data_IF_639870517101
#
_entry.id   IF_639870517101
#
_cell.length_a   1.000
_cell.length_b   1.000
_cell.length_c   1.000
_cell.angle_alpha   90.00
_cell.angle_beta   90.00
_cell.angle_gamma   90.00
#
_symmetry.space_group_name_H-M   'P 1'
#
loop_
_entity.id
_entity.type
_entity.pdbx_description
1 polymer ?
#
# COMPACT_ATOMS: atom_id res chain seq x y z
N UNK A 1 -3.57 -19.73 -12.37
CA UNK A 1 -4.00 -18.89 -11.01
C UNK A 1 -3.18 -17.64 -11.29
N UNK A 2 -4.09 -16.37 -11.23
CA UNK A 2 -3.30 -15.16 -11.91
C UNK A 2 -2.97 -14.67 -9.86
N UNK A 3 -1.46 -14.22 -9.87
CA UNK A 3 -1.66 -12.92 -8.69
C UNK A 3 -2.01 -11.42 -8.87
N UNK A 4 -2.42 -10.55 -8.26
CA UNK A 4 -3.19 -9.15 -8.32
C UNK A 4 -2.30 -8.59 -7.41
N UNK A 5 -1.26 -7.43 -7.66
CA UNK A 5 -0.87 -6.67 -6.79
C UNK A 5 -0.94 -5.14 -7.03
N UNK A 6 -1.48 -4.82 -5.98
CA UNK A 6 -2.30 -3.14 -6.26
C UNK A 6 -1.17 -2.24 -5.37
N UNK A 7 -0.56 -1.39 -5.81
CA UNK A 7 -0.10 -0.70 -5.43
C UNK A 7 -0.69 1.12 -5.21
N UNK A 8 -0.41 2.21 -4.57
CA UNK A 8 -0.78 3.47 -4.49
C UNK A 8 -0.88 4.39 -5.49
N UNK A 9 -0.12 4.05 -7.06
CA UNK A 9 -0.48 4.47 -8.48
C UNK A 9 -2.14 4.23 -9.05
N UNK A 10 -2.57 2.90 -8.51
CA UNK A 10 -4.04 2.85 -8.37
C UNK A 10 -4.61 2.95 -8.01
N UNK A 11 -4.33 2.88 -6.20
CA UNK A 11 -5.19 3.93 -5.59
C UNK A 11 -5.66 5.91 -6.06
N UNK A 12 -4.63 5.95 -6.59
CA UNK A 12 -4.78 7.68 -7.24
C UNK A 12 -5.57 7.96 -8.47
N UNK A 13 -5.73 6.76 -9.14
CA UNK A 13 -5.87 6.50 -10.78
C UNK A 13 -7.12 6.11 -10.48
N UNK A 14 -8.17 5.66 -9.34
CA UNK A 14 -9.51 5.20 -8.78
C UNK A 14 -9.98 6.29 -8.40
N UNK A 15 -9.36 6.63 -7.77
CA UNK A 15 -9.91 8.20 -6.40
C UNK A 15 -8.82 9.49 -5.51
N UNK A 16 -8.95 9.95 -4.86
CA UNK A 16 -8.52 10.81 -4.38
C UNK A 16 -7.69 10.45 -3.42
N UNK A 17 -6.84 9.75 -3.51
CA UNK A 17 -5.54 8.83 -2.71
C UNK A 17 -4.60 9.18 -3.15
N UNK A 18 -3.57 9.90 -2.65
CA UNK A 18 -2.43 10.64 -3.34
C UNK A 18 -1.23 9.52 -3.15
N UNK A 19 -0.48 9.49 -3.89
CA UNK A 19 1.10 8.47 -3.49
C UNK A 19 1.60 8.59 -2.39
N UNK A 20 2.41 7.74 -1.89
CA UNK A 20 3.45 8.04 -0.59
C UNK A 20 4.10 9.95 -1.21
N UNK A 21 4.63 9.52 -1.87
CA UNK A 21 5.29 11.23 -2.82
C UNK A 21 4.57 12.05 -2.95
N UNK A 22 3.16 12.07 -3.15
CA UNK A 22 2.02 13.44 -3.37
C UNK A 22 1.59 13.68 -1.50
N UNK A 23 1.96 12.66 -0.86
CA UNK A 23 1.32 12.79 0.96
C UNK A 23 2.46 13.84 1.35
N UNK A 24 3.98 13.40 0.91
CA UNK A 24 4.83 14.16 1.50
C UNK A 24 5.07 15.47 1.10
N UNK A 25 4.48 15.74 -0.31
CA UNK A 25 4.23 16.91 -0.63
C UNK A 25 3.46 17.86 0.26
N UNK A 26 2.12 16.99 0.61
CA UNK A 26 1.16 17.96 0.62
C UNK A 26 0.85 18.21 2.44
N UNK A 27 2.31 17.65 2.77
CA UNK A 27 2.11 17.51 4.64
C UNK A 27 2.54 19.17 5.46
N UNK A 28 3.20 19.73 4.30
CA UNK A 28 3.64 21.23 5.03
C UNK A 28 2.58 21.85 4.69
N UNK A 29 2.29 21.97 3.49
CA UNK A 29 0.54 22.82 3.24
C UNK A 29 -0.75 22.32 4.15
N UNK A 30 -0.52 21.10 4.71
CA UNK A 30 -1.84 20.97 5.63
C UNK A 30 -1.18 21.49 6.75
N UNK A 31 -0.21 21.85 7.73
CA UNK A 31 0.52 21.96 8.79
C UNK A 31 -0.22 23.61 8.41
N UNK A 32 0.79 24.33 7.45
CA UNK A 32 0.01 25.84 6.85
C UNK A 32 -1.38 25.50 7.61
N UNK A 33 -2.19 25.13 6.78
CA UNK A 33 -3.62 25.31 6.55
C UNK A 33 -4.01 24.96 8.32
N UNK A 34 -3.30 24.54 9.27
CA UNK A 34 -3.66 24.23 10.71
C UNK A 34 -3.13 25.42 11.83
N UNK A 35 -2.50 26.50 10.74
CA UNK A 35 -1.71 28.09 11.06
C UNK A 35 -0.50 27.53 12.31
N UNK A 36 -0.08 25.94 11.89
CA UNK A 36 1.48 25.80 12.40
C UNK A 36 2.30 25.92 11.81
N UNK A 37 2.84 26.80 11.17
CA UNK A 37 3.74 27.66 10.31
C UNK A 37 5.44 27.50 11.14
N UNK A 38 5.35 27.45 12.38
CA UNK A 38 6.73 27.00 12.92
C UNK A 38 6.84 25.52 13.12
N UNK A 39 5.73 24.66 12.98
CA UNK A 39 5.71 23.43 12.63
C UNK A 39 6.40 23.22 11.61
N UNK A 40 5.63 23.74 10.34
CA UNK A 40 5.88 23.62 8.77
C UNK A 40 7.61 23.89 8.52
N UNK A 41 8.50 24.61 9.51
CA UNK A 41 9.17 25.19 8.81
C UNK A 41 10.16 24.28 9.40
N UNK A 42 10.23 23.78 10.94
CA UNK A 42 10.74 22.84 11.51
C UNK A 42 10.66 21.33 10.80
N UNK A 43 9.53 20.87 9.90
CA UNK A 43 9.54 19.59 9.14
C UNK A 43 10.24 20.06 8.02
N UNK A 44 10.46 20.99 7.02
CA UNK A 44 11.33 21.38 6.01
C UNK A 44 12.53 20.86 6.74
N UNK A 45 13.22 21.56 7.66
CA UNK A 45 14.62 21.61 8.12
C UNK A 45 14.93 20.07 8.20
N UNK A 46 14.22 19.30 9.16
CA UNK A 46 14.47 17.66 9.28
C UNK A 46 14.37 17.13 7.95
N UNK A 47 13.26 17.62 6.79
CA UNK A 47 12.75 16.73 5.58
C UNK A 47 14.68 16.67 4.72
N UNK A 48 15.05 18.23 5.23
CA UNK A 48 16.16 18.42 4.10
C UNK A 48 16.96 17.83 4.32
N UNK A 49 17.47 17.74 5.76
CA UNK A 49 18.66 17.35 6.26
C UNK A 49 18.62 14.95 5.57
N UNK A 50 17.10 14.96 5.69
CA UNK A 50 16.78 13.28 5.47
C UNK A 50 17.15 13.95 4.16
N UNK A 51 16.63 14.07 3.00
CA UNK A 51 16.73 14.29 1.36
C UNK A 51 18.40 14.40 1.49
N UNK A 52 19.22 15.46 2.05
CA UNK A 52 20.51 15.34 1.72
C UNK A 52 20.99 13.87 2.03
N UNK A 53 20.96 13.39 3.31
CA UNK A 53 21.27 12.03 3.55
C UNK A 53 21.28 11.04 2.59
N UNK A 54 19.70 10.92 2.23
CA UNK A 54 19.21 10.50 1.03
C UNK A 54 20.25 10.01 -0.27
N UNK A 55 20.79 11.53 -0.61
CA UNK A 55 21.84 12.22 -1.92
C UNK A 55 22.95 11.52 -1.78
N UNK A 56 23.14 11.74 -0.65
CA UNK A 56 24.78 11.28 -0.09
C UNK A 56 24.80 9.48 -0.76
N UNK A 57 23.90 9.16 -0.32
CA UNK A 57 23.66 6.90 -0.39
C UNK A 57 23.09 7.01 -1.90
N UNK A 58 23.36 8.29 -2.71
CA UNK A 58 22.59 7.67 -4.16
C UNK A 58 21.26 6.80 -4.49
N UNK A 59 20.40 7.20 -3.14
CA UNK A 59 19.29 6.69 -3.26
C UNK A 59 18.08 7.81 -3.42
N UNK A 60 16.90 6.88 -4.04
CA UNK A 60 15.85 8.00 -4.35
C UNK A 60 15.32 8.80 -3.16
N UNK A 61 14.15 9.40 -3.24
CA UNK A 61 14.23 10.63 -2.97
C UNK A 61 13.46 9.52 -1.53
N UNK A 62 13.34 10.43 0.05
CA UNK A 62 12.68 10.15 0.84
C UNK A 62 10.92 10.22 0.71
N UNK A 63 10.49 8.94 1.13
CA UNK A 63 8.78 9.15 1.39
C UNK A 63 8.33 9.73 2.32
N UNK A 64 6.85 9.57 2.71
CA UNK A 64 6.65 10.26 3.80
C UNK A 64 6.71 9.10 5.43
N UNK A 65 6.90 7.60 4.85
CA UNK A 65 7.13 6.65 5.75
C UNK A 65 8.59 6.82 6.27
N UNK A 66 9.64 7.04 5.37
CA UNK A 66 10.81 7.36 5.63
C UNK A 66 10.99 7.94 6.75
N UNK A 67 10.40 9.14 6.20
CA UNK A 67 10.49 10.97 6.86
C UNK A 67 9.67 10.37 8.48
N UNK A 68 8.37 9.45 8.28
CA UNK A 68 7.71 9.42 9.93
C UNK A 68 8.87 8.42 10.31
N UNK A 69 9.37 7.31 10.15
CA UNK A 69 10.58 6.63 10.34
C UNK A 69 11.37 7.34 11.51
N UNK A 70 12.04 8.29 10.64
CA UNK A 70 13.37 9.41 11.32
C UNK A 70 12.69 10.30 12.66
N UNK A 71 11.53 10.72 12.65
CA UNK A 71 10.89 11.38 13.51
C UNK A 71 10.15 10.70 14.49
N UNK A 72 10.12 9.31 14.32
CA UNK A 72 9.98 8.47 15.62
C UNK A 72 11.38 7.62 16.31
N UNK A 73 12.21 7.97 15.54
CA UNK A 73 13.69 7.58 16.08
C UNK A 73 14.10 8.85 17.02
N UNK A 74 13.59 10.03 16.34
CA UNK A 74 14.38 11.09 17.24
C UNK A 74 13.80 11.29 18.35
N UNK A 75 12.65 10.60 18.77
CA UNK A 75 11.89 10.50 20.05
C UNK A 75 12.47 9.81 21.02
N UNK A 76 12.74 8.41 20.24
CA UNK A 76 13.41 7.17 21.28
C UNK A 76 14.99 7.71 21.93
N UNK A 77 15.03 7.19 23.22
CA UNK A 77 16.49 7.55 23.55
C UNK A 77 17.35 6.43 23.00
N UNK A 78 16.53 5.68 22.70
CA UNK A 78 17.60 4.35 21.85
C UNK A 78 17.29 4.52 20.14
N UNK A 79 18.17 5.13 19.34
CA UNK A 79 17.50 5.37 17.65
C UNK A 79 17.54 3.85 16.81
N UNK A 80 17.93 2.60 17.60
CA UNK A 80 18.25 1.75 16.67
C UNK A 80 17.06 0.57 16.93
N UNK A 81 16.38 0.60 18.03
CA UNK A 81 15.16 0.03 18.63
C UNK A 81 13.67 -0.16 17.89
N UNK A 82 13.60 0.55 17.82
CA UNK A 82 12.24 0.37 16.26
C UNK A 82 12.32 0.99 15.28
N UNK A 83 12.96 -0.53 14.28
CA UNK A 83 13.19 -0.06 12.97
C UNK A 83 11.96 -0.86 12.33
N UNK A 84 11.69 0.67 11.91
CA UNK A 84 10.04 0.55 11.12
C UNK A 84 10.53 0.48 9.52
N UNK A 85 11.35 1.39 8.95
CA UNK A 85 12.09 1.98 7.45
C UNK A 85 13.39 1.13 7.66
N UNK A 86 13.96 -0.19 6.98
CA UNK A 86 15.15 -0.16 6.54
C UNK A 86 16.10 0.63 5.48
N UNK A 87 15.71 1.49 4.79
CA UNK A 87 16.84 2.40 4.39
C UNK A 87 16.36 3.34 5.14
N UNK A 88 15.43 3.90 5.68
CA UNK A 88 15.46 5.17 6.38
C UNK A 88 16.91 4.39 7.95
N UNK A 89 16.60 3.48 8.10
CA UNK A 89 17.35 3.44 9.47
C UNK A 89 19.00 3.25 8.84
N UNK A 90 19.00 2.15 7.76
CA UNK A 90 20.63 2.48 7.26
C UNK A 90 20.93 3.67 7.27
N UNK A 91 20.19 4.51 6.36
CA UNK A 91 21.25 5.84 6.42
C UNK A 91 20.92 6.91 7.75
N UNK A 92 20.00 6.35 8.74
CA UNK A 92 20.07 7.24 10.16
C UNK A 92 21.59 6.07 11.03
N UNK A 93 21.77 4.79 10.39
CA UNK A 93 22.92 4.37 11.07
C UNK A 93 24.58 4.64 10.45
N UNK A 94 24.54 5.39 9.08
CA UNK A 94 25.49 5.71 8.57
C UNK A 94 25.74 7.32 8.70
N UNK A 95 25.06 7.55 9.42
CA UNK A 95 24.90 8.95 9.30
C UNK A 95 24.31 9.58 10.69
N UNK A 96 25.31 9.30 11.39
CA UNK A 96 25.06 9.83 13.22
C UNK A 96 24.70 11.51 13.13
N UNK A 97 25.54 12.09 12.94
CA UNK A 97 25.12 13.22 12.98
C UNK A 97 24.39 14.17 12.23
N UNK A 98 23.32 13.47 11.20
CA UNK A 98 22.04 13.59 11.05
C UNK A 98 20.89 13.95 12.19
N UNK A 99 21.02 12.69 13.28
CA UNK A 99 20.13 12.69 14.05
C UNK A 99 20.76 13.66 14.97
N UNK A 100 22.05 13.82 15.58
CA UNK A 100 22.41 14.69 16.15
C UNK A 100 22.32 16.06 16.03
N UNK A 101 22.83 16.83 14.72
CA UNK A 101 21.93 17.90 14.07
C UNK A 101 20.49 17.97 14.47
N UNK A 102 19.88 17.17 13.51
CA UNK A 102 18.21 16.99 14.14
C UNK A 102 17.42 17.31 15.28
N UNK A 103 18.19 17.03 16.31
CA UNK A 103 18.25 16.65 17.88
C UNK A 103 18.46 18.03 18.30
N UNK A 104 19.77 18.62 18.49
CA UNK A 104 19.82 19.45 18.76
C UNK A 104 19.63 21.39 18.27
N UNK A 105 19.06 21.02 17.16
CA UNK A 105 17.83 22.39 16.52
C UNK A 105 16.51 22.24 16.53
N UNK A 106 15.88 20.74 17.13
CA UNK A 106 14.23 21.44 17.43
C UNK A 106 13.87 20.24 18.77
N UNK A 107 13.30 20.90 19.63
CA UNK A 107 12.84 20.43 20.66
C UNK A 107 11.69 19.39 20.57
N UNK A 108 12.26 18.02 21.57
CA UNK A 108 11.37 17.05 21.47
C UNK A 108 9.97 17.15 21.15
N UNK A 109 9.50 18.16 21.98
CA UNK A 109 8.38 18.27 22.05
C UNK A 109 7.61 18.44 20.85
N UNK A 110 8.20 19.62 20.25
CA UNK A 110 7.37 19.82 18.48
C UNK A 110 7.76 18.39 17.69
N UNK A 111 9.04 17.83 17.73
CA UNK A 111 8.87 16.69 17.31
C UNK A 111 7.95 15.66 17.13
N UNK A 112 7.53 15.30 18.71
CA UNK A 112 6.22 14.39 19.05
C UNK A 112 4.84 15.57 18.69
N UNK A 113 4.75 16.27 18.31
CA UNK A 113 3.57 17.56 17.91
C UNK A 113 3.66 16.83 16.51
N UNK A 114 4.93 17.05 15.24
CA UNK A 114 4.77 16.63 13.94
C UNK A 114 4.78 15.48 13.66
N UNK A 115 4.82 14.35 14.73
CA UNK A 115 4.40 12.94 14.44
C UNK A 115 3.48 13.14 14.85
N UNK A 116 2.80 13.71 15.43
CA UNK A 116 1.11 13.18 15.63
C UNK A 116 0.47 13.75 14.54
N UNK A 117 0.77 15.14 14.23
CA UNK A 117 -0.01 15.69 13.00
C UNK A 117 0.21 14.53 11.84
N UNK A 118 1.57 14.25 11.20
CA UNK A 118 1.91 13.40 10.15
C UNK A 118 1.35 12.06 10.51
N UNK A 119 0.65 11.46 11.42
CA UNK A 119 -0.17 10.32 11.31
C UNK A 119 -1.61 10.68 11.24
N UNK A 120 -2.04 11.87 11.88
CA UNK A 120 -3.47 12.65 11.82
C UNK A 120 -3.54 12.78 9.94
N UNK A 121 -2.58 13.60 9.31
CA UNK A 121 -2.78 13.44 8.37
C UNK A 121 -2.93 12.60 7.18
N UNK A 122 -1.91 11.38 7.27
CA UNK A 122 -1.94 10.25 6.86
C UNK A 122 -3.45 9.60 6.98
N UNK A 123 -3.71 9.07 8.00
CA UNK A 123 -4.87 8.38 8.12
C UNK A 123 -6.17 9.27 7.40
N UNK A 124 -6.04 10.65 8.00
CA UNK A 124 -7.44 11.82 7.26
C UNK A 124 -7.09 11.26 5.87
N UNK A 125 -5.88 11.25 4.54
CA UNK A 125 -6.33 11.16 3.11
C UNK A 125 -6.08 9.89 3.20
N UNK A 126 -5.97 8.67 3.86
CA UNK A 126 -6.36 7.18 3.56
C UNK A 126 -7.68 6.95 3.85
N UNK A 127 -8.42 7.39 5.09
CA UNK A 127 -9.92 6.97 5.09
C UNK A 127 -10.67 7.88 4.65
N UNK A 128 -10.52 9.69 4.11
CA UNK A 128 -11.23 9.95 3.38
C UNK A 128 -11.38 9.99 2.10
N UNK A 129 -10.58 9.15 1.15
CA UNK A 129 -10.23 8.66 -0.02
C UNK A 129 -11.43 8.51 -0.76
N UNK A 130 -12.03 8.91 -1.43
CA UNK A 130 -13.38 9.06 -2.29
C UNK A 130 -13.09 8.10 -3.56
N UNK A 131 -13.98 7.23 -3.79
CA UNK A 131 -13.68 6.80 -5.55
C UNK A 131 -14.65 7.66 -6.46
N UNK A 132 -13.52 7.80 -7.32
CA UNK A 132 -13.69 9.03 -8.08
C UNK A 132 -14.44 7.79 -9.39
N UNK A 133 -14.22 7.37 -9.67
CA UNK A 133 -14.71 6.24 -10.77
C UNK A 133 -14.60 5.14 -10.42
N UNK A 134 -15.62 3.81 -9.94
CA UNK A 134 -16.14 3.10 -9.95
C UNK A 134 -15.89 1.72 -11.37
N UNK A 135 -16.49 2.34 -12.24
CA UNK A 135 -15.44 1.05 -13.46
C UNK A 135 -14.29 0.80 -13.48
N UNK A 136 -13.26 1.67 -12.84
CA UNK A 136 -11.84 1.42 -13.22
C UNK A 136 -11.61 0.61 -11.94
N UNK A 137 -12.30 0.23 -10.94
CA UNK A 137 -12.46 -1.23 -9.96
C UNK A 137 -12.63 -2.16 -10.86
N UNK A 138 -13.50 -2.02 -11.19
CA UNK A 138 -14.36 -3.22 -11.86
C UNK A 138 -13.46 -3.96 -13.17
N UNK A 139 -13.08 -3.25 -13.66
CA UNK A 139 -12.03 -3.76 -14.46
C UNK A 139 -10.85 -4.41 -13.99
N UNK A 140 -10.61 -4.11 -12.99
CA UNK A 140 -9.26 -4.62 -12.21
C UNK A 140 -10.34 -6.51 -11.68
N UNK A 141 -11.21 -5.89 -11.43
CA UNK A 141 -12.15 -7.34 -10.63
C UNK A 141 -12.29 -8.18 -12.36
N UNK A 142 -11.72 -8.15 -13.08
CA UNK A 142 -12.06 -8.68 -14.65
C UNK A 142 -10.51 -8.62 -15.73
N UNK A 143 -9.54 -8.37 -14.34
CA UNK A 143 -8.35 -8.43 -15.42
C UNK A 143 -7.59 -9.27 -16.39
N UNK A 144 -7.70 -10.50 -16.30
CA UNK A 144 -8.20 -11.51 -17.02
C UNK A 144 -8.28 -11.01 -18.57
N UNK A 145 -9.79 -10.56 -18.89
CA UNK A 145 -10.20 -10.37 -19.99
C UNK A 145 -9.70 -9.22 -20.26
N UNK A 146 -8.93 -7.92 -19.75
CA UNK A 146 -8.70 -6.60 -19.54
C UNK A 146 -7.39 -6.59 -20.51
N UNK A 147 -6.53 -7.78 -20.05
CA UNK A 147 -5.29 -8.09 -20.41
C UNK A 147 -5.35 -8.92 -21.71
N UNK A 148 -6.37 -10.04 -21.99
CA UNK A 148 -6.38 -10.59 -23.32
C UNK A 148 -6.89 -9.41 -24.41
N UNK A 149 -7.39 -8.66 -24.06
CA UNK A 149 -8.22 -7.30 -25.20
C UNK A 149 -7.31 -6.54 -25.05
N UNK A 150 -5.99 -6.35 -24.41
CA UNK A 150 -4.79 -5.82 -24.54
C UNK A 150 -4.35 -6.24 -25.42
N UNK A 151 -4.18 -7.71 -25.51
CA UNK A 151 -3.17 -8.57 -26.49
C UNK A 151 -3.53 -8.69 -27.52
N UNK A 152 -4.97 -8.85 -27.73
CA UNK A 152 -5.57 -8.82 -28.97
C UNK A 152 -5.93 -7.73 -29.72
N UNK A 153 -5.95 -6.28 -29.42
CA UNK A 153 -6.44 -5.37 -29.53
C UNK A 153 -7.79 -5.01 -30.14
N UNK A 154 -8.67 -6.69 -29.51
CA UNK A 154 -10.39 -6.58 -29.28
C UNK A 154 -10.51 -5.78 -28.50
N UNK A 155 -11.75 -5.64 -28.34
CA UNK A 155 -12.55 -4.77 -27.67
C UNK A 155 -13.50 -5.57 -27.45
N UNK A 156 -14.72 -6.50 -26.55
CA UNK A 156 -15.91 -7.08 -26.56
C UNK A 156 -16.21 -6.25 -24.88
N UNK A 157 -17.93 -6.74 -24.92
CA UNK A 157 -18.63 -6.10 -23.88
C UNK A 157 -18.29 -6.12 -22.40
N UNK A 158 -17.93 -5.13 -21.99
CA UNK A 158 -17.08 -4.97 -20.39
C UNK A 158 -18.39 -5.00 -19.69
N UNK A 159 -17.91 -5.60 -18.32
CA UNK A 159 -19.08 -6.46 -17.33
C UNK A 159 -19.41 -5.15 -17.32
N UNK A 160 -21.18 -4.68 -17.46
CA UNK A 160 -21.91 -3.71 -16.93
C UNK A 160 -21.96 -3.55 -15.92
N UNK A 161 -21.99 -5.36 -15.14
CA UNK A 161 -22.17 -5.38 -13.79
C UNK A 161 -21.56 -6.26 -12.96
N UNK A 162 -21.19 -6.30 -11.83
CA UNK A 162 -20.79 -7.49 -11.09
C UNK A 162 -21.53 -7.80 -10.97
N UNK A 163 -21.61 -9.81 -11.24
CA UNK A 163 -22.47 -10.39 -11.30
C UNK A 163 -21.66 -11.65 -10.18
N UNK A 164 -23.03 -12.31 -9.63
CA UNK A 164 -22.58 -13.17 -8.83
C UNK A 164 -21.75 -14.77 -9.25
N UNK A 165 -21.09 -13.99 -10.06
CA UNK A 165 -19.79 -14.82 -10.90
C UNK A 165 -18.77 -14.47 -10.91
N UNK A 166 -18.54 -13.09 -9.86
CA UNK A 166 -16.85 -12.81 -9.92
C UNK A 166 -15.92 -13.58 -9.42
N UNK A 167 -14.71 -14.41 -10.19
CA UNK A 167 -14.05 -14.67 -9.54
C UNK A 167 -13.53 -14.78 -8.35
N UNK A 168 -13.07 -15.56 -7.75
CA UNK A 168 -12.18 -15.90 -6.66
C UNK A 168 -10.64 -15.03 -7.26
N UNK A 169 -10.73 -14.01 -6.26
CA UNK A 169 -9.18 -12.89 -6.92
C UNK A 169 -8.41 -13.02 -5.37
N UNK A 170 -7.54 -13.19 -5.51
CA UNK A 170 -6.50 -12.41 -4.69
C UNK A 170 -5.82 -11.76 -4.73
N UNK A 171 -5.87 -10.46 -3.75
CA UNK A 171 -5.34 -9.08 -4.02
C UNK A 171 -4.53 -8.78 -3.16
N UNK A 172 -3.47 -8.69 -3.27
CA UNK A 172 -2.19 -8.35 -2.36
C UNK A 172 -2.09 -7.00 -2.68
N UNK A 173 -1.89 -5.83 -1.41
CA UNK A 173 -1.32 -4.42 -1.32
C UNK A 173 -0.62 -3.83 0.24
N UNK A 174 0.19 -3.00 -0.35
CA UNK A 174 0.69 -2.05 0.41
C UNK A 174 0.26 -0.90 0.83
N UNK A 175 -0.74 -0.51 0.57
CA UNK A 175 -1.76 0.58 0.30
C UNK A 175 -2.46 0.56 1.60
N UNK A 176 -2.42 1.58 2.41
CA UNK A 176 -3.00 1.76 3.50
C UNK A 176 -4.70 1.89 3.54
N UNK A 177 -4.34 2.61 2.38
CA UNK A 177 -6.18 2.84 1.91
C UNK A 177 -7.56 1.80 2.00
N UNK A 178 -8.75 2.46 2.20
CA UNK A 178 -9.88 1.56 1.85
C UNK A 178 -10.28 1.64 0.62
N UNK A 179 -10.01 2.05 -0.48
CA UNK A 179 -10.73 1.92 -1.33
C UNK A 179 -11.27 0.79 -2.29
N UNK A 180 -10.26 -0.34 -2.37
CA UNK A 180 -11.23 -1.55 -2.33
C UNK A 180 -12.06 -2.39 -1.53
N UNK A 181 -12.26 -2.01 -0.08
CA UNK A 181 -13.36 -2.27 0.89
C UNK A 181 -14.44 -1.54 0.94
N UNK A 182 -14.31 -0.67 0.78
CA UNK A 182 -15.35 0.91 -0.01
C UNK A 182 -15.79 0.38 -0.72
N UNK A 183 -14.87 0.07 -1.94
CA UNK A 183 -15.99 -0.45 -3.28
C UNK A 183 -16.81 -1.86 -3.03
N UNK A 184 -16.07 -2.45 -2.49
CA UNK A 184 -16.69 -3.81 -2.06
C UNK A 184 -18.04 -3.72 -1.28
N UNK A 185 -17.87 -3.06 -0.09
CA UNK A 185 -19.04 -2.64 0.40
C UNK A 185 -20.03 -1.97 -0.14
N UNK A 186 -19.90 -0.88 -0.44
CA UNK A 186 -20.69 -0.19 -1.38
C UNK A 186 -21.68 -0.91 -3.01
N UNK A 187 -21.09 -1.53 -3.40
CA UNK A 187 -21.09 -2.68 -4.25
C UNK A 187 -22.23 -3.94 -3.66
N UNK A 188 -22.23 -4.12 -2.69
CA UNK A 188 -22.49 -5.31 -1.96
C UNK A 188 -21.43 -6.84 -2.55
N UNK A 189 -20.43 -6.44 -2.78
CA UNK A 189 -19.57 -7.46 -3.17
C UNK A 189 -19.19 -8.26 -2.31
N UNK A 190 -19.08 -9.47 -2.22
CA UNK A 190 -18.88 -10.30 -1.29
C UNK A 190 -17.11 -10.12 -0.99
N UNK A 191 -16.41 -9.84 0.32
CA UNK A 191 -14.67 -10.04 -0.05
C UNK A 191 -14.40 -10.48 1.42
N UNK A 192 -12.78 -10.74 1.59
CA UNK A 192 -12.54 -11.22 2.86
C UNK A 192 -11.24 -10.17 3.37
N UNK A 193 -10.49 -9.46 4.16
CA UNK A 193 -9.53 -8.79 4.40
C UNK A 193 -9.36 -8.92 5.99
N UNK A 194 -9.71 -10.44 6.50
CA UNK A 194 -9.58 -10.88 7.87
C UNK A 194 -10.63 -9.79 8.75
N UNK A 195 -10.68 -8.80 8.62
CA UNK A 195 -11.81 -8.14 9.55
C UNK A 195 -12.93 -8.52 9.99
N UNK A 196 -12.76 -9.41 11.24
CA UNK A 196 -14.05 -10.41 11.70
C UNK A 196 -14.68 -9.57 13.40
N UNK A 197 -15.66 -10.07 14.01
CA UNK A 197 -16.36 -9.56 14.99
C UNK A 197 -16.43 -11.01 15.91
N UNK A 198 -15.94 -10.64 17.02
CA UNK A 198 -15.74 -12.02 17.94
C UNK A 198 -15.98 -11.80 19.64
N UNK A 199 -16.98 -12.06 19.79
CA UNK A 199 -17.78 -11.93 20.82
C UNK A 199 -17.78 -10.36 21.26
N UNK A 200 -17.76 -9.51 20.00
CA UNK A 200 -18.36 -7.87 19.96
C UNK A 200 -17.40 -7.38 20.13
N UNK A 201 -16.11 -7.78 19.44
CA UNK A 201 -15.01 -7.37 19.56
C UNK A 201 -14.46 -7.61 18.15
N UNK A 202 -14.24 -6.09 17.53
CA UNK A 202 -13.50 -6.00 15.86
C UNK A 202 -12.43 -6.18 16.04
N UNK A 203 -11.72 -7.26 15.29
CA UNK A 203 -10.07 -7.93 15.07
C UNK A 203 -10.06 -7.94 13.77
N UNK A 204 -8.84 -8.26 13.46
CA UNK A 204 -8.41 -8.95 12.47
C UNK A 204 -7.68 -10.42 12.64
N UNK A 205 -8.31 -11.14 12.06
CA UNK A 205 -8.11 -12.55 12.10
C UNK A 205 -8.08 -13.05 10.09
N UNK A 206 -6.66 -13.17 9.59
CA UNK A 206 -7.10 -14.40 8.49
C UNK A 206 -6.85 -15.62 9.27
N UNK A 207 -7.04 -16.07 10.02
CA UNK A 207 -7.28 -17.74 10.29
C UNK A 207 -8.26 -18.63 10.39
N UNK A 208 -9.52 -17.54 10.11
CA UNK A 208 -10.61 -17.61 9.67
C UNK A 208 -11.26 -17.48 8.71
N UNK A 209 -10.63 -17.34 7.68
CA UNK A 209 -10.75 -17.17 6.30
C UNK A 209 -10.47 -18.26 5.61
N UNK A 210 -9.82 -19.19 6.50
CA UNK A 210 -9.99 -20.55 5.60
C UNK A 210 -11.60 -21.72 6.38
N UNK A 211 -12.51 -21.02 6.97
CA UNK A 211 -13.10 -21.81 8.03
C UNK A 211 -14.91 -21.41 7.40
N UNK A 212 -14.51 -20.40 7.13
CA UNK A 212 -16.27 -19.83 7.03
C UNK A 212 -16.97 -19.41 5.61
N UNK A 213 -15.72 -19.37 4.77
CA UNK A 213 -15.84 -19.19 3.05
C UNK A 213 -16.04 -20.44 2.77
N UNK A 214 -17.86 -20.94 2.35
CA UNK A 214 -17.76 -22.02 1.45
C UNK A 214 -17.47 -22.33 0.17
N UNK A 215 -16.25 -23.51 -0.49
CA UNK A 215 -15.90 -22.94 -1.74
C UNK A 215 -16.52 -22.71 -2.63
N UNK A 216 -18.19 -22.98 -2.43
CA UNK A 216 -19.17 -22.73 -3.05
C UNK A 216 -19.34 -21.11 -3.32
N UNK A 217 -18.77 -19.99 -2.93
CA UNK A 217 -18.84 -18.72 -2.64
C UNK A 217 -17.74 -17.84 -2.82
N UNK A 218 -17.63 -17.71 -4.46
CA UNK A 218 -16.81 -16.48 -5.06
C UNK A 218 -16.64 -15.54 -4.34
N UNK A 219 -15.34 -15.15 -3.74
CA UNK A 219 -15.44 -14.09 -2.97
C UNK A 219 -14.17 -13.36 -3.30
N UNK A 220 -13.72 -12.02 -3.49
CA UNK A 220 -12.72 -10.85 -3.50
C UNK A 220 -11.70 -10.88 -2.03
N UNK A 221 -10.53 -11.79 -2.10
CA UNK A 221 -9.46 -11.74 -1.02
C UNK A 221 -8.61 -10.85 -0.92
N UNK A 222 -8.60 -9.32 -0.09
CA UNK A 222 -7.33 -8.67 0.22
C UNK A 222 -6.69 -8.80 0.89
N UNK A 223 -5.69 -9.01 0.67
CA UNK A 223 -4.41 -8.97 1.83
C UNK A 223 -3.71 -7.85 1.71
N UNK A 224 -3.68 -6.87 2.91
CA UNK A 224 -2.61 -5.75 3.41
C UNK A 224 -1.71 -6.57 4.09
N UNK A 225 -0.40 -5.97 3.45
CA UNK A 225 0.78 -6.15 3.81
C UNK A 225 1.72 -5.50 4.76
N UNK A 226 1.32 -4.51 4.91
CA UNK A 226 1.71 -3.25 5.42
C UNK A 226 0.35 -2.37 6.25
N UNK A 227 -1.05 -3.37 6.36
CA UNK A 227 -1.86 -3.07 6.98
C UNK A 227 -2.64 -2.01 6.40
N UNK A 228 -3.67 -1.31 7.48
CA UNK A 228 -4.86 -0.18 6.61
C UNK A 228 -4.30 0.59 7.91
N UNK A 229 -5.24 1.67 7.27
CA UNK A 229 -5.55 2.97 7.76
C UNK A 229 -6.46 2.88 9.01
N UNK A 230 -7.17 2.09 9.00
CA UNK A 230 -8.63 1.93 10.09
C UNK A 230 -7.81 0.65 11.53
N UNK A 231 -6.85 0.35 11.06
CA UNK A 231 -6.32 -0.90 11.89
C UNK A 231 -5.76 -0.44 13.45
N UNK A 232 -5.51 -0.37 14.48
CA UNK A 232 -4.99 -0.29 15.63
C UNK A 232 -4.72 -1.32 16.54
N UNK A 233 -3.63 -1.11 17.25
CA UNK A 233 -2.89 -2.09 18.24
C UNK A 233 -3.53 -1.40 19.62
N UNK A 234 -4.24 -1.80 20.98
CA UNK A 234 -3.92 -2.04 22.42
C UNK A 234 -3.46 -2.19 23.08
N UNK A 235 -2.77 -1.11 23.57
CA UNK A 235 -1.49 -1.61 24.79
C UNK A 235 -1.93 -2.37 25.52
N UNK A 236 -0.93 -3.62 25.55
CA UNK A 236 -1.06 -4.78 26.89
C UNK A 236 -2.24 -5.91 26.13
N UNK A 237 -2.58 -6.21 24.54
CA UNK A 237 -3.40 -6.54 23.88
C UNK A 237 -2.82 -6.85 22.97
N UNK A 238 -2.85 -8.63 22.17
CA UNK A 238 -2.06 -8.67 21.57
C UNK A 238 -2.64 -9.40 19.76
N UNK A 239 -4.02 -8.84 19.71
CA UNK A 239 -5.08 -8.70 18.88
C UNK A 239 -4.63 -7.37 18.06
N UNK A 240 -5.01 -7.46 16.24
CA UNK A 240 -4.99 -5.95 15.91
C UNK A 240 -6.44 -6.01 16.00
N UNK A 241 -7.17 -4.73 15.92
CA UNK A 241 -8.30 -3.73 16.09
C UNK A 241 -8.78 -3.75 14.69
N UNK A 242 -10.10 -3.55 14.44
CA UNK A 242 -10.28 -2.27 13.05
C UNK A 242 -11.35 -1.43 13.56
N UNK A 243 -11.58 -0.10 13.16
CA UNK A 243 -12.77 0.42 13.06
C UNK A 243 -13.48 0.72 11.61
N UNK A 244 -14.68 0.40 11.65
CA UNK A 244 -16.02 0.45 10.59
C UNK A 244 -15.80 2.00 10.15
N UNK A 245 -15.71 2.81 11.38
CA UNK A 245 -16.22 4.58 11.17
C UNK A 245 -14.24 5.39 10.74
N UNK A 246 -14.49 6.26 9.86
CA UNK A 246 -13.84 6.86 10.13
C UNK A 246 -13.94 8.15 11.57
N UNK A 247 -13.63 7.48 12.54
CA UNK A 247 -13.64 8.21 13.62
C UNK A 247 -12.01 8.82 13.92
N UNK A 248 -12.39 10.60 14.10
CA UNK A 248 -10.92 10.94 14.30
C UNK A 248 -10.16 10.41 15.62
N UNK A 249 -9.47 10.29 15.46
CA UNK A 249 -8.34 9.57 16.34
C UNK A 249 -8.27 10.06 17.72
N UNK A 250 -9.24 10.91 17.81
CA UNK A 250 -9.23 12.01 19.68
C UNK A 250 -10.59 11.83 20.06
N UNK A 251 -11.82 11.21 19.54
CA UNK A 251 -12.55 11.12 19.91
C UNK A 251 -13.35 9.54 19.90
N UNK A 252 -12.81 8.71 20.77
CA UNK A 252 -13.22 7.28 21.37
C UNK A 252 -14.20 8.23 22.28
N UNK A 253 -15.40 7.26 21.62
CA UNK A 253 -16.09 7.55 23.17
C UNK A 253 -16.29 6.05 23.83
N UNK A 254 -15.59 5.76 23.90
CA UNK A 254 -14.59 4.35 24.69
C UNK A 254 -13.75 4.73 25.41
N UNK A 255 -13.46 5.22 26.19
CA UNK A 255 -12.70 5.80 27.29
C UNK A 255 -11.26 5.35 27.38
N UNK A 256 -10.13 3.97 26.50
CA UNK A 256 -9.18 3.59 26.80
C UNK A 256 -8.20 4.35 25.96
N UNK A 257 -7.30 4.88 26.44
CA UNK A 257 -6.51 6.21 26.65
C UNK A 257 -5.38 6.09 25.20
N UNK A 258 -4.65 4.50 25.19
CA UNK A 258 -4.00 3.42 24.78
C UNK A 258 -4.16 2.93 23.47
N UNK A 259 -4.44 3.86 22.20
CA UNK A 259 -4.89 3.14 20.64
C UNK A 259 -3.85 3.39 20.15
N UNK A 260 -2.96 3.17 19.20
CA UNK A 260 -1.75 3.03 18.16
C UNK A 260 -2.24 2.79 17.02
N UNK A 261 -2.62 3.80 15.93
CA UNK A 261 -2.79 3.34 14.44
C UNK A 261 -2.15 2.54 13.84
N UNK A 262 -1.63 1.54 13.08
CA UNK A 262 -1.26 1.00 11.98
C UNK A 262 -1.10 1.56 10.83
N UNK A 263 -0.79 2.73 10.61
CA UNK A 263 -0.13 3.53 9.16
C UNK A 263 1.18 3.44 9.50
N UNK A 264 2.26 1.94 9.44
CA UNK A 264 3.69 1.80 9.36
C UNK A 264 4.00 0.60 8.48
N UNK A 265 4.94 0.79 8.02
CA UNK A 265 5.85 -0.48 7.50
C UNK A 265 6.09 -1.13 8.83
N UNK A 266 5.96 -2.49 8.96
CA UNK A 266 5.87 -2.96 9.69
C UNK A 266 6.83 -3.60 10.50
N UNK A 267 7.15 -3.41 11.71
CA UNK A 267 8.55 -3.84 12.26
C UNK A 267 8.95 -4.92 11.99
N UNK A 268 10.08 -5.40 11.96
CA UNK A 268 10.37 -6.94 11.99
C UNK A 268 10.05 -7.55 13.57
N UNK A 269 9.69 -7.36 14.33
CA UNK A 269 8.50 -7.96 15.67
C UNK A 269 7.26 -8.15 15.27
N UNK A 270 6.39 -6.80 14.13
CA UNK A 270 5.53 -6.85 13.93
C UNK A 270 5.23 -8.18 12.65
N UNK A 271 5.98 -8.42 11.78
CA UNK A 271 5.89 -8.82 11.08
C UNK A 271 5.28 -10.64 11.09
N UNK A 272 6.25 -10.84 12.11
CA UNK A 272 6.32 -12.29 12.84
C UNK A 272 4.78 -12.00 13.49
N UNK A 273 3.46 -11.33 14.02
CA UNK A 273 2.34 -11.23 14.15
C UNK A 273 0.92 -11.45 12.95
N UNK A 274 0.09 -12.28 13.49
CA UNK A 274 -0.54 -12.26 12.81
C UNK A 274 -1.79 -10.60 12.68
N UNK A 275 -2.44 -10.07 11.72
CA UNK A 275 -2.46 -11.37 10.65
C UNK A 275 -1.25 -11.15 9.86
N UNK A 276 -0.49 -10.14 9.56
CA UNK A 276 0.71 -9.76 8.52
C UNK A 276 1.48 -11.37 8.37
N UNK A 277 1.92 -12.32 9.09
CA UNK A 277 3.36 -13.23 8.81
C UNK A 277 2.29 -14.34 7.67
N UNK A 278 1.05 -14.33 7.92
CA UNK A 278 -0.22 -14.91 7.27
C UNK A 278 -0.33 -14.39 6.05
N UNK A 279 -0.16 -13.11 5.76
CA UNK A 279 -0.53 -11.92 3.78
C UNK A 279 0.82 -12.50 3.78
N UNK A 280 2.09 -12.48 4.64
CA UNK A 280 3.26 -12.62 3.54
C UNK A 280 3.56 -13.96 3.12
N UNK A 281 3.28 -14.75 3.82
CA UNK A 281 3.19 -16.31 3.36
C UNK A 281 2.22 -16.68 2.61
N UNK A 282 1.06 -16.02 2.12
CA UNK A 282 -0.24 -16.17 1.38
C UNK A 282 0.81 -15.26 -0.14
N UNK A 283 1.08 -14.02 -0.21
CA UNK A 283 1.28 -13.92 -0.99
C UNK A 283 2.82 -14.45 -1.78
N UNK A 284 3.65 -15.26 -1.04
CA UNK A 284 4.78 -16.18 -1.07
C UNK A 284 4.63 -17.35 -1.90
N UNK A 285 3.17 -17.89 -1.59
CA UNK A 285 2.85 -19.08 -1.93
C UNK A 285 1.77 -18.80 -3.34
N UNK A 286 1.47 -17.56 -3.50
CA UNK A 286 0.63 -16.93 -4.15
C UNK A 286 1.57 -16.50 -5.49
N UNK A 287 2.56 -16.24 -5.26
CA UNK A 287 3.77 -15.96 -6.40
C UNK A 287 4.12 -17.37 -7.26
N UNK A 288 4.48 -17.96 -6.04
CA UNK A 288 5.37 -19.20 -6.00
C UNK A 288 4.30 -20.43 -7.19
N UNK A 289 2.59 -20.09 -6.86
CA UNK A 289 2.19 -20.80 -7.58
C UNK A 289 0.75 -20.48 -8.72
N UNK A 290 1.66 -19.08 -9.60
CA UNK A 290 0.52 -18.40 -9.98
C UNK A 290 1.66 -18.12 -11.33
N UNK A 291 1.05 -18.58 -12.71
CA UNK A 291 1.90 -17.97 -14.27
C UNK A 291 1.86 -17.01 -14.41
N UNK A 292 0.82 -16.01 -13.82
CA UNK A 292 0.81 -14.42 -14.46
C UNK A 292 0.57 -13.63 -13.03
N UNK A 293 1.61 -12.99 -12.79
CA UNK A 293 1.66 -11.87 -12.33
C UNK A 293 1.33 -10.29 -12.66
N UNK A 294 0.45 -9.60 -11.81
CA UNK A 294 -0.24 -8.46 -12.82
C UNK A 294 0.13 -7.35 -11.58
N UNK A 295 0.99 -6.33 -11.54
CA UNK A 295 1.41 -5.24 -10.62
C UNK A 295 0.48 -4.11 -11.42
N UNK A 296 -0.42 -2.77 -10.79
CA UNK A 296 -0.77 -2.08 -11.34
C UNK A 296 -0.46 -0.96 -10.00
N UNK A 297 0.29 -0.10 -10.61
CA UNK A 297 0.47 0.94 -9.53
C UNK A 297 1.41 0.97 -8.85
N UNK A 298 2.03 -0.13 -8.78
CA UNK A 298 2.85 -0.47 -7.63
C UNK A 298 4.23 0.19 -8.39
N UNK A 299 5.24 0.75 -7.22
CA UNK A 299 6.42 1.39 -7.94
C UNK A 299 7.67 0.75 -7.73
N UNK A 300 7.82 -0.23 -7.13
CA UNK A 300 8.92 -1.27 -6.72
C UNK A 300 10.21 -0.73 -5.95
N UNK A 301 9.66 0.24 -5.27
CA UNK A 301 10.45 1.02 -4.26
C UNK A 301 10.67 0.44 -3.07
N UNK A 302 10.03 -0.64 -2.62
CA UNK A 302 9.65 -0.70 -1.19
C UNK A 302 10.75 -2.41 -1.50
N UNK A 303 11.43 -2.16 -0.83
CA UNK A 303 13.02 -3.51 -1.31
C UNK A 303 12.60 -4.62 -0.15
N UNK A 304 11.47 -4.62 0.29
CA UNK A 304 11.60 -6.03 0.88
C UNK A 304 10.41 -6.51 0.13
N UNK A 305 9.37 -6.08 -0.41
CA UNK A 305 8.63 -6.81 -1.15
C UNK A 305 9.23 -7.15 -2.44
N UNK A 306 9.80 -6.14 -3.32
CA UNK A 306 10.69 -6.53 -4.39
C UNK A 306 11.55 -7.77 -4.37
N UNK A 307 12.61 -8.02 -2.87
CA UNK A 307 13.10 -9.16 -2.69
C UNK A 307 12.55 -10.28 -2.50
N UNK A 308 11.20 -9.95 -1.71
CA UNK A 308 10.20 -11.30 -2.24
C UNK A 308 9.62 -11.83 -3.40
N UNK A 309 9.24 -11.29 -4.26
CA UNK A 309 9.04 -11.31 -5.82
C UNK A 309 10.37 -11.47 -6.37
N UNK A 310 11.55 -11.04 -6.33
CA UNK A 310 12.57 -11.55 -7.08
C UNK A 310 13.05 -13.15 -6.50
N UNK A 311 13.01 -13.21 -5.16
CA UNK A 311 13.22 -14.53 -4.91
C UNK A 311 12.47 -15.55 -5.37
N UNK A 312 10.75 -15.15 -5.37
CA UNK A 312 9.86 -16.15 -6.19
C UNK A 312 10.08 -16.57 -7.71
N UNK A 313 10.62 -15.24 -8.28
CA UNK A 313 11.06 -15.65 -9.52
C UNK A 313 11.94 -16.08 -9.81
N UNK A 314 13.33 -15.98 -9.22
CA UNK A 314 14.10 -17.09 -9.64
C UNK A 314 14.05 -18.32 -9.02
N UNK A 315 12.88 -19.22 -7.57
CA UNK A 315 12.55 -20.19 -8.02
C UNK A 315 12.01 -20.65 -9.16
N UNK A 316 10.82 -19.77 -9.26
CA UNK A 316 9.99 -20.44 -10.91
C UNK A 316 11.20 -20.42 -12.21
N UNK A 317 11.69 -19.51 -12.16
CA UNK A 317 12.93 -19.64 -13.35
C UNK A 317 13.92 -20.68 -13.40
N UNK A 318 14.42 -21.25 -12.14
CA UNK A 318 15.22 -22.06 -12.18
C UNK A 318 14.20 -23.53 -11.69
N UNK A 319 13.02 -24.04 -11.66
CA UNK A 319 12.47 -24.97 -11.93
C UNK A 319 11.74 -25.38 -12.93
N UNK A 320 12.09 -24.09 -14.43
CA UNK A 320 11.26 -23.94 -15.64
C UNK A 320 9.87 -23.72 -15.68
N UNK A 321 9.30 -23.43 -14.94
CA UNK A 321 8.22 -22.77 -14.66
C UNK A 321 7.87 -21.94 -15.82
N UNK A 322 6.54 -21.57 -16.22
CA UNK A 322 6.36 -20.36 -16.75
C UNK A 322 5.87 -19.47 -16.50
N UNK A 323 6.22 -18.28 -15.91
CA UNK A 323 6.13 -17.24 -15.71
C UNK A 323 5.96 -15.50 -16.50
N UNK A 324 4.96 -15.20 -16.34
CA UNK A 324 4.38 -13.97 -17.30
C UNK A 324 4.35 -12.61 -16.22
N UNK A 325 4.81 -11.25 -15.90
CA UNK A 325 4.61 -10.48 -15.17
C UNK A 325 4.50 -9.29 -16.19
N UNK A 326 3.17 -8.93 -15.74
CA UNK A 326 2.30 -7.58 -16.75
C UNK A 326 2.63 -6.36 -14.98
N UNK A 327 2.93 -5.40 -15.92
CA UNK A 327 3.34 -4.17 -15.36
C UNK A 327 2.74 -2.78 -15.37
N UNK A 328 1.74 -2.40 -15.16
CA UNK A 328 1.02 -1.28 -15.65
C UNK A 328 1.06 -0.06 -14.47
N UNK A 329 1.97 0.75 -14.85
CA UNK A 329 2.53 1.75 -14.25
C UNK A 329 3.26 2.91 -15.58
N UNK A 330 2.93 3.93 -15.28
CA UNK A 330 3.87 4.77 -15.86
C UNK A 330 5.01 5.20 -15.87
N UNK A 331 5.83 4.71 -15.30
CA UNK A 331 7.19 4.55 -14.86
C UNK A 331 7.90 3.27 -15.06
N UNK A 332 7.60 2.47 -16.08
CA UNK A 332 8.00 0.93 -16.66
C UNK A 332 9.48 1.03 -16.89
N UNK A 333 10.32 2.17 -17.17
CA UNK A 333 11.70 1.83 -17.20
C UNK A 333 12.34 2.41 -16.47
N UNK A 334 12.08 2.91 -15.30
CA UNK A 334 12.39 3.11 -13.90
C UNK A 334 12.16 1.30 -13.59
N UNK A 335 11.22 0.84 -13.16
CA UNK A 335 10.58 -0.48 -12.56
C UNK A 335 11.49 -0.99 -13.05
N UNK A 336 11.69 -1.42 -14.33
CA UNK A 336 12.23 -2.25 -15.14
C UNK A 336 14.01 -2.36 -14.88
N UNK A 337 14.56 -1.33 -14.33
CA UNK A 337 15.62 -1.29 -13.87
C UNK A 337 15.90 -2.12 -12.72
N UNK A 338 14.86 -1.76 -11.50
CA UNK A 338 14.92 -1.97 -10.45
C UNK A 338 14.81 -3.75 -10.48
N UNK A 339 14.24 -3.94 -10.77
CA UNK A 339 13.71 -5.53 -11.15
C UNK A 339 14.32 -6.15 -12.63
N UNK A 340 15.90 -5.43 -13.06
CA UNK A 340 16.61 -5.84 -14.27
C UNK A 340 16.79 -7.57 -14.20
N UNK A 341 17.17 -8.06 -13.29
CA UNK A 341 17.04 -9.61 -13.28
C UNK A 341 15.95 -10.51 -14.05
N UNK A 342 14.54 -9.76 -13.93
CA UNK A 342 13.12 -10.64 -14.24
C UNK A 342 13.05 -9.61 -15.91
N UNK A 343 13.62 -9.14 -16.28
CA UNK A 343 13.41 -8.19 -17.25
C UNK A 343 12.47 -9.43 -18.80
N UNK A 344 12.92 -10.18 -19.01
CA UNK A 344 13.00 -11.12 -20.37
C UNK A 344 11.26 -11.56 -19.74
N UNK A 345 11.06 -11.86 -18.51
CA UNK A 345 10.01 -11.95 -18.16
C UNK A 345 8.88 -10.97 -18.21
N UNK A 346 9.13 -9.58 -18.64
CA UNK A 346 8.09 -8.20 -17.80
C UNK A 346 7.44 -8.01 -19.51
N UNK A 347 5.74 -8.07 -19.44
CA UNK A 347 5.43 -7.17 -20.46
C UNK A 347 5.23 -5.66 -19.61
N UNK A 348 5.87 -4.59 -20.16
CA UNK A 348 5.02 -3.06 -19.62
C UNK A 348 4.07 -2.77 -20.01
N UNK A 349 3.53 -2.00 -19.45
CA UNK A 349 2.40 -1.56 -20.27
C UNK A 349 2.85 0.42 -19.17
N UNK A 350 2.88 1.35 -20.16
CA UNK A 350 3.56 2.31 -19.88
C UNK A 350 2.58 3.58 -19.70
N UNK A 351 1.72 2.79 -19.01
CA UNK A 351 0.27 3.98 -18.97
C UNK A 351 -0.11 3.94 -17.04
N UNK A 352 -0.92 4.76 -17.04
CA UNK A 352 -1.17 4.99 -15.47
C UNK A 352 -2.83 3.97 -15.67
N UNK A 353 -3.60 3.19 -14.50
CA UNK A 353 -4.31 2.26 -14.53
C UNK A 353 -5.44 2.66 -15.62
N UNK A 354 -5.84 4.41 -14.81
CA UNK A 354 -6.69 4.89 -15.39
C UNK A 354 -6.56 5.39 -17.11
N UNK A 355 -5.38 5.52 -17.88
CA UNK A 355 -5.33 5.83 -18.95
C UNK A 355 -5.10 4.63 -19.73
N UNK A 356 -4.61 3.60 -19.46
CA UNK A 356 -4.67 1.84 -19.98
C UNK A 356 -6.12 1.80 -20.25
N UNK A 357 -7.27 2.31 -19.03
CA UNK A 357 -8.61 1.57 -19.52
C UNK A 357 -9.08 2.23 -20.67
N UNK A 358 -8.63 3.37 -20.34
CA UNK A 358 -9.43 4.44 -21.47
C UNK A 358 -8.52 4.22 -22.99
N UNK A 359 -7.54 3.81 -23.17
CA UNK A 359 -7.39 3.21 -24.53
C UNK A 359 -7.68 2.00 -24.53
N UNK A 360 -8.21 1.27 -23.72
CA UNK A 360 -8.82 -0.15 -24.32
C UNK A 360 -10.15 0.58 -24.75
N UNK A 361 -10.44 1.49 -24.27
CA UNK A 361 -12.19 1.66 -24.88
C UNK A 361 -11.86 2.36 -25.67
N UNK A 362 -11.36 3.33 -26.21
CA UNK A 362 -10.69 4.00 -27.49
C UNK A 362 -10.79 3.20 -28.87
N UNK A 363 -10.18 1.83 -28.58
CA UNK A 363 -10.20 1.10 -29.57
C UNK A 363 -11.10 0.32 -30.20
N UNK A 364 -12.22 0.39 -29.03
CA UNK A 364 -13.87 0.54 -29.49
C UNK A 364 -14.91 0.97 -30.38
N UNK A 365 -13.82 2.30 -30.34
CA UNK A 365 -14.76 3.36 -30.79
C UNK A 365 -13.92 3.36 -32.86
N UNK A 366 -12.94 2.75 -32.65
CA UNK A 366 -11.98 2.83 -34.03
C UNK A 366 -12.70 1.73 -35.36
N UNK A 367 -13.42 1.05 -34.23
CA UNK A 367 -13.96 -0.28 -35.04
C UNK A 367 -15.36 -0.56 -35.53
N UNK A 368 -15.83 0.73 -34.82
CA UNK A 368 -17.16 1.19 -35.53
C UNK A 368 -17.13 2.21 -36.69
N UNK A 369 -15.93 3.16 -37.06
CA UNK A 369 -15.97 3.30 -38.43
C UNK A 369 -15.00 2.85 -39.50
N UNK A 370 -15.08 1.43 -39.52
CA UNK A 370 -14.43 0.80 -40.73
C UNK A 370 -15.43 -0.04 -41.41
#
# INVERSE_FOLDING_TARGET
MMLIFVGAGFSKAVGSIPTMTGLERGFKDFLEGKNRYDLARDYNTIKNQIEKAYKEFKLDKPDIEAILTVLENLKSEDPLCNIRNPTALYILGMSPNLIESARSSIKKEKISEITQYLKEYLINQCLKGQIKNSNLILYLFDINRVLKEWLLRESNEILKEVSENTPSLEIFTTNYDLILENFCRKNRIRYANGETTEDGRHIVDLSEENKTLDPAQRCIKIFKLHGSANWYTIKGEDDIFYHDLVEPINRTRIGKKDKEVMIYPVTEKVWMKLPFSYSYLRFQKSLICSEEWVFVGFSFKDREIVDIIINAAEIRIKNSDPLKIWIIDPNTKEIKDRINSLKDNVEPIDKCWQDFIKDLQSTRLGVIFK
#
